data_IF_003951707793
#
_entry.id   IF_003951707793
#
_cell.length_a   1.000
_cell.length_b   1.000
_cell.length_c   1.000
_cell.angle_alpha   90.00
_cell.angle_beta   90.00
_cell.angle_gamma   90.00
#
_symmetry.space_group_name_H-M   'P 1'
#
loop_
_entity.id
_entity.type
_entity.pdbx_description
1 polymer ?
#
# COMPACT_ATOMS: atom_id res chain seq x y z
N UNK A 1 6.41 23.50 -4.43
CA UNK A 1 5.85 22.02 -4.25
C UNK A 1 5.48 21.59 -5.66
N UNK A 2 6.25 21.05 -6.58
CA UNK A 2 5.67 20.49 -8.54
C UNK A 2 4.32 19.93 -7.80
N UNK A 3 2.61 20.48 -8.25
CA UNK A 3 1.99 19.59 -8.30
C UNK A 3 1.55 18.41 -9.42
N UNK A 4 2.23 17.22 -9.23
CA UNK A 4 2.40 16.25 -9.87
C UNK A 4 0.79 15.61 -9.26
N UNK A 5 0.21 15.27 -10.83
CA UNK A 5 -1.32 15.07 -10.36
C UNK A 5 -0.71 13.44 -10.27
N UNK A 6 -0.86 13.06 -9.23
CA UNK A 6 -1.03 11.24 -9.10
C UNK A 6 -2.26 11.06 -8.49
N UNK A 7 -2.71 10.14 -9.02
CA UNK A 7 -3.47 9.45 -9.34
C UNK A 7 -4.15 8.16 -7.69
N UNK A 8 -3.09 7.91 -7.58
CA UNK A 8 -2.92 6.30 -6.62
C UNK A 8 -1.30 6.69 -5.81
N UNK A 9 -1.56 6.70 -4.48
CA UNK A 9 -0.54 6.41 -3.75
C UNK A 9 -0.51 5.71 -3.03
N UNK A 10 0.88 4.46 -3.00
CA UNK A 10 1.22 3.19 -2.56
C UNK A 10 1.21 3.57 -1.23
N UNK A 11 0.57 3.29 -0.16
CA UNK A 11 0.82 3.15 1.59
C UNK A 11 1.23 1.93 2.04
N UNK A 12 1.86 2.14 2.62
CA UNK A 12 2.42 0.79 3.42
C UNK A 12 1.00 0.57 4.43
N UNK A 13 0.47 -0.84 4.56
CA UNK A 13 -0.64 -1.08 5.41
C UNK A 13 0.15 -0.60 6.75
N UNK A 14 0.64 -1.43 7.20
CA UNK A 14 1.32 -1.25 8.81
C UNK A 14 2.78 -1.21 8.54
N UNK A 15 2.86 0.07 9.46
CA UNK A 15 4.13 0.60 10.25
C UNK A 15 4.48 0.34 11.62
N UNK A 16 5.20 -0.66 11.99
CA UNK A 16 5.97 -1.03 12.98
C UNK A 16 6.48 0.03 13.71
N UNK A 17 6.58 0.47 14.83
CA UNK A 17 7.67 1.66 15.73
C UNK A 17 8.28 0.45 16.37
N UNK A 18 9.31 0.50 16.01
CA UNK A 18 10.75 -0.30 17.14
C UNK A 18 11.16 1.13 18.22
N UNK A 19 10.49 0.63 19.59
CA UNK A 19 11.57 1.54 20.91
C UNK A 19 12.68 0.89 21.28
N UNK A 20 13.22 1.14 20.98
CA UNK A 20 14.70 1.05 21.18
C UNK A 20 15.13 0.67 23.40
N UNK A 21 14.43 1.57 23.62
CA UNK A 21 14.67 1.73 25.02
C UNK A 21 13.46 0.54 25.53
N UNK A 22 12.55 0.67 25.25
CA UNK A 22 11.49 -0.28 25.36
C UNK A 22 12.12 -2.22 25.34
N UNK A 23 12.81 -2.06 24.21
CA UNK A 23 13.66 -3.18 24.03
C UNK A 23 14.62 -3.42 25.02
N UNK A 24 15.80 -2.67 25.08
CA UNK A 24 16.75 -2.67 26.43
C UNK A 24 16.27 -2.84 27.78
N UNK A 25 14.72 -2.31 28.02
CA UNK A 25 14.34 -2.74 29.62
C UNK A 25 13.93 -4.05 29.03
N UNK A 26 14.04 -4.72 28.00
CA UNK A 26 13.17 -6.05 28.15
C UNK A 26 14.46 -7.09 29.01
N UNK A 27 14.99 -6.82 27.50
CA UNK A 27 16.84 -7.31 27.89
C UNK A 27 17.48 -7.60 28.98
N UNK A 28 17.59 -6.41 29.55
CA UNK A 28 17.56 -6.17 30.73
C UNK A 28 17.25 -6.71 32.14
N UNK A 29 16.28 -6.65 31.91
CA UNK A 29 14.89 -7.40 33.26
C UNK A 29 15.22 -9.18 32.71
N UNK A 30 15.45 -9.65 31.57
CA UNK A 30 15.51 -11.00 31.20
C UNK A 30 17.03 -11.21 31.93
N UNK A 31 17.91 -10.67 32.08
CA UNK A 31 19.31 -11.44 32.37
C UNK A 31 20.24 -10.82 33.44
N UNK A 32 19.30 -9.44 33.93
CA UNK A 32 20.32 -8.89 34.90
C UNK A 32 19.44 -8.56 36.38
N UNK A 33 17.82 -9.01 36.05
CA UNK A 33 17.08 -8.38 37.16
C UNK A 33 17.14 -9.55 38.51
N UNK A 34 17.87 -9.45 39.56
CA UNK A 34 18.51 -10.73 41.03
C UNK A 34 19.62 -10.83 40.89
N UNK A 35 20.32 -10.33 39.89
CA UNK A 35 21.82 -10.07 40.07
C UNK A 35 22.60 -9.16 40.87
N UNK A 36 23.57 -9.70 41.69
CA UNK A 36 24.43 -8.11 42.21
C UNK A 36 25.20 -8.13 42.06
N UNK A 37 25.75 -6.63 42.03
CA UNK A 37 26.67 -5.54 41.28
C UNK A 37 28.22 -5.85 42.05
N UNK A 38 28.94 -5.87 40.94
CA UNK A 38 30.62 -6.16 42.00
C UNK A 38 31.47 -4.82 42.47
N UNK A 39 31.10 -3.80 42.08
CA UNK A 39 31.51 -2.21 41.83
C UNK A 39 30.80 -1.39 42.39
N UNK A 40 31.05 -0.27 42.90
CA UNK A 40 30.17 0.89 43.36
C UNK A 40 29.91 1.90 42.14
N UNK A 41 29.07 1.67 41.51
CA UNK A 41 28.76 2.36 40.07
C UNK A 41 28.00 3.56 40.53
N UNK A 42 29.32 4.31 40.29
CA UNK A 42 29.02 6.18 40.08
C UNK A 42 28.77 6.87 38.73
N UNK A 43 27.93 8.12 39.09
CA UNK A 43 27.22 8.97 38.11
C UNK A 43 28.91 9.43 37.44
N UNK A 44 28.18 9.55 36.11
CA UNK A 44 29.84 10.14 35.25
C UNK A 44 29.62 11.83 35.35
N UNK A 45 28.84 12.38 35.70
CA UNK A 45 28.37 13.62 35.77
C UNK A 45 28.42 14.46 37.37
N UNK A 46 27.77 13.11 38.15
CA UNK A 46 27.73 13.82 39.48
C UNK A 46 28.61 13.44 40.30
N UNK A 47 29.39 12.20 39.99
CA UNK A 47 30.13 11.17 40.72
C UNK A 47 29.48 10.48 42.31
N UNK A 48 28.25 11.08 42.29
CA UNK A 48 27.47 10.39 43.38
C UNK A 48 27.30 8.55 43.04
N UNK A 49 26.99 7.83 44.05
CA UNK A 49 27.12 6.10 44.06
C UNK A 49 25.87 6.29 43.92
N UNK A 50 25.51 5.57 42.46
CA UNK A 50 24.02 5.27 42.11
C UNK A 50 23.70 3.96 42.78
N UNK A 51 24.34 3.07 43.15
CA UNK A 51 24.50 1.42 43.25
C UNK A 51 25.67 1.33 44.29
N UNK A 52 25.18 0.47 45.37
CA UNK A 52 26.59 0.20 46.06
C UNK A 52 26.91 -1.18 45.62
N UNK A 53 28.17 -1.73 46.24
CA UNK A 53 29.03 -3.05 45.79
C UNK A 53 27.85 -4.10 46.64
N UNK A 54 27.10 -5.41 46.00
CA UNK A 54 26.23 -6.36 46.66
C UNK A 54 25.28 -5.80 46.62
N UNK A 55 24.80 -4.52 45.92
CA UNK A 55 22.89 -4.33 45.79
C UNK A 55 22.45 -4.99 44.97
N UNK A 56 21.48 -6.12 45.33
CA UNK A 56 20.28 -6.69 44.17
C UNK A 56 19.84 -5.54 43.22
N UNK A 57 20.26 -5.94 41.87
CA UNK A 57 19.63 -5.41 40.60
C UNK A 57 17.72 -5.19 40.42
N UNK A 58 17.29 -3.96 41.05
CA UNK A 58 16.14 -3.69 41.49
C UNK A 58 15.89 -3.03 39.80
N UNK A 59 14.16 -3.26 39.68
CA UNK A 59 13.82 -2.60 38.54
C UNK A 59 13.94 -1.08 38.16
N UNK A 60 13.80 -0.57 40.09
CA UNK A 60 14.19 0.82 40.23
C UNK A 60 15.69 1.33 39.81
N UNK A 61 16.51 0.45 40.27
CA UNK A 61 17.85 0.61 39.70
C UNK A 61 18.25 0.91 38.12
N UNK A 62 17.79 -0.31 37.65
CA UNK A 62 17.36 0.16 36.19
C UNK A 62 17.26 1.57 35.63
N UNK A 63 15.97 1.85 35.97
CA UNK A 63 15.52 3.11 35.95
C UNK A 63 16.44 4.09 35.75
N UNK A 64 17.44 4.15 36.81
CA UNK A 64 18.23 5.19 37.19
C UNK A 64 19.54 5.06 36.34
N UNK A 65 19.71 3.40 35.95
CA UNK A 65 21.20 3.67 35.35
C UNK A 65 20.85 3.87 33.53
N UNK A 66 19.73 4.09 33.13
CA UNK A 66 19.10 4.38 31.66
C UNK A 66 19.18 5.62 32.07
N UNK A 67 18.72 6.28 33.10
CA UNK A 67 18.96 8.16 32.55
C UNK A 67 20.04 8.55 33.15
N UNK A 68 20.73 8.30 33.75
CA UNK A 68 22.00 8.47 34.15
C UNK A 68 23.24 7.90 32.49
N UNK A 69 22.19 7.31 31.57
CA UNK A 69 23.09 6.63 30.20
C UNK A 69 24.86 6.00 30.54
N UNK A 70 24.76 5.27 31.58
CA UNK A 70 25.92 4.22 31.78
C UNK A 70 25.86 3.51 30.63
N UNK A 71 27.18 3.18 30.47
CA UNK A 71 27.25 2.44 29.13
C UNK A 71 27.87 1.03 29.74
N UNK A 72 28.20 0.75 31.25
CA UNK A 72 28.79 -0.58 31.52
C UNK A 72 28.33 -1.05 32.47
N UNK A 73 28.11 -1.98 33.10
CA UNK A 73 27.42 -2.47 34.58
C UNK A 73 28.69 -3.31 34.47
N UNK A 74 29.42 -3.87 35.70
CA UNK A 74 29.90 -5.18 36.45
C UNK A 74 29.11 -5.78 37.28
N UNK A 75 28.47 -6.77 37.24
CA UNK A 75 28.04 -8.10 37.76
C UNK A 75 29.17 -9.31 38.17
N UNK A 76 28.66 -9.59 39.74
CA UNK A 76 29.03 -10.53 40.22
C UNK A 76 29.78 -11.76 39.34
N UNK A 77 29.94 -12.06 38.44
CA UNK A 77 30.61 -13.10 37.84
C UNK A 77 31.80 -12.70 36.98
N UNK A 78 31.96 -11.52 37.05
CA UNK A 78 33.12 -11.02 36.81
C UNK A 78 33.18 -10.34 35.36
N UNK A 79 31.94 -10.63 34.63
CA UNK A 79 30.71 -10.20 33.02
C UNK A 79 30.70 -8.88 33.55
N UNK A 80 31.00 -8.19 32.70
CA UNK A 80 30.38 -6.57 32.15
C UNK A 80 29.63 -6.83 31.24
N UNK A 81 28.35 -5.99 31.28
CA UNK A 81 26.96 -5.58 30.77
C UNK A 81 27.50 -4.42 30.31
N UNK A 82 27.59 -5.06 28.80
CA UNK A 82 27.65 -3.44 28.43
C UNK A 82 26.56 -3.03 27.38
N UNK A 83 25.91 -1.48 27.69
CA UNK A 83 24.48 -1.45 27.35
C UNK A 83 24.34 -1.19 25.93
N UNK A 84 25.31 -0.60 25.20
CA UNK A 84 25.52 0.17 23.99
C UNK A 84 25.71 -1.69 23.19
N UNK A 85 26.61 -2.42 23.34
CA UNK A 85 26.74 -3.55 22.95
C UNK A 85 24.81 -4.44 22.89
N UNK A 86 24.11 -4.60 23.83
CA UNK A 86 22.94 -4.95 23.95
C UNK A 86 21.91 -4.02 23.13
N UNK A 87 22.11 -2.86 23.32
CA UNK A 87 21.27 -1.64 22.42
C UNK A 87 21.41 -2.37 20.77
N UNK A 88 22.34 -2.94 20.12
CA UNK A 88 23.45 -3.20 18.84
C UNK A 88 22.64 -4.33 18.76
N UNK A 89 22.50 -5.09 19.98
CA UNK A 89 22.05 -6.33 19.71
C UNK A 89 20.84 -6.85 19.21
N UNK A 90 19.86 -5.75 19.90
CA UNK A 90 18.85 -5.64 19.72
C UNK A 90 18.39 -4.89 18.46
N UNK A 91 18.84 -3.92 17.99
CA UNK A 91 18.93 -3.61 16.74
C UNK A 91 19.49 -4.01 15.69
N UNK A 92 19.91 -6.25 15.46
CA UNK A 92 20.78 -6.63 14.46
C UNK A 92 19.37 -7.43 14.57
N UNK A 93 19.16 -7.69 15.57
CA UNK A 93 17.52 -8.83 15.49
C UNK A 93 16.21 -8.35 14.76
N UNK A 94 15.68 -6.91 15.38
CA UNK A 94 15.13 -6.19 15.39
C UNK A 94 14.85 -4.94 14.06
N UNK A 95 15.82 -4.58 13.96
CA UNK A 95 16.04 -3.74 13.16
C UNK A 95 16.66 -3.79 11.53
N UNK A 96 17.50 -4.54 11.41
CA UNK A 96 18.55 -4.71 10.07
C UNK A 96 17.79 -6.13 9.38
N UNK A 97 17.71 -5.68 7.83
CA UNK A 97 16.87 -6.28 6.98
C UNK A 97 15.50 -5.76 6.90
N UNK A 98 14.81 -5.15 7.56
CA UNK A 98 13.77 -4.23 7.56
C UNK A 98 13.43 -3.36 6.59
N UNK A 99 13.09 -2.70 6.32
CA UNK A 99 12.99 -1.36 5.67
C UNK A 99 12.18 -0.32 6.13
N UNK A 100 13.01 0.87 6.45
CA UNK A 100 12.69 1.82 7.20
C UNK A 100 11.08 2.39 6.56
N UNK A 101 10.62 3.02 7.15
CA UNK A 101 8.86 3.70 6.78
C UNK A 101 8.86 5.42 6.75
N UNK A 102 10.02 5.81 7.31
CA UNK A 102 10.12 7.38 7.49
C UNK A 102 11.52 7.51 7.56
N UNK A 103 12.57 8.68 7.07
CA UNK A 103 13.38 9.10 7.56
C UNK A 103 13.95 9.12 8.47
N UNK A 104 14.92 8.34 8.92
CA UNK A 104 15.52 8.42 10.14
C UNK A 104 16.89 9.50 10.47
N UNK A 105 16.32 10.45 11.36
CA UNK A 105 16.75 11.82 11.20
C UNK A 105 17.39 11.92 12.87
N UNK A 106 18.65 12.15 13.11
CA UNK A 106 19.51 12.70 14.20
C UNK A 106 18.62 13.69 15.09
N UNK A 107 18.23 13.43 16.16
CA UNK A 107 17.14 14.98 16.75
C UNK A 107 18.20 15.95 17.29
N UNK A 108 19.80 15.66 17.28
CA UNK A 108 20.41 17.10 17.53
C UNK A 108 21.02 17.72 16.77
N UNK A 109 21.26 17.11 15.36
CA UNK A 109 22.23 17.55 14.36
C UNK A 109 21.30 17.82 12.99
N UNK A 110 19.88 17.16 13.14
CA UNK A 110 18.87 17.08 12.00
C UNK A 110 19.17 16.23 10.54
N UNK A 111 20.18 15.63 10.94
CA UNK A 111 20.76 14.85 9.81
C UNK A 111 20.37 13.72 9.01
N UNK A 112 19.98 13.59 8.20
CA UNK A 112 19.23 12.46 7.87
C UNK A 112 20.29 11.03 7.44
N UNK A 113 20.13 10.12 8.76
CA UNK A 113 20.87 9.06 8.99
C UNK A 113 20.34 8.02 7.89
N UNK A 114 19.19 7.33 7.62
CA UNK A 114 18.92 6.58 6.70
C UNK A 114 17.18 7.37 6.01
N UNK A 115 17.19 7.13 4.67
CA UNK A 115 16.66 7.67 3.92
C UNK A 115 14.78 6.28 3.41
N UNK A 116 13.98 6.95 3.83
CA UNK A 116 12.73 6.35 3.60
C UNK A 116 12.83 5.80 2.82
N UNK A 117 12.19 4.11 2.95
CA UNK A 117 12.11 2.98 1.84
C UNK A 117 13.19 2.31 1.59
N UNK A 118 14.56 2.66 2.01
CA UNK A 118 16.07 2.05 2.04
C UNK A 118 15.90 1.28 2.92
N UNK A 119 16.64 -0.16 2.97
CA UNK A 119 16.73 -1.11 4.22
C UNK A 119 17.53 -0.71 4.53
N UNK A 120 17.62 -0.96 6.16
CA UNK A 120 18.27 -0.89 7.30
C UNK A 120 19.47 -2.06 7.39
N UNK A 121 20.93 -1.87 7.19
CA UNK A 121 21.88 -2.61 7.41
C UNK A 121 22.64 -2.29 8.16
N UNK A 122 23.64 -3.16 8.49
CA UNK A 122 24.62 -3.63 10.00
C UNK A 122 25.52 -1.74 9.98
N UNK A 123 25.83 -1.63 9.27
CA UNK A 123 26.71 -0.04 9.67
C UNK A 123 25.62 1.26 9.94
N UNK A 124 24.34 0.95 9.58
CA UNK A 124 23.03 1.69 10.22
C UNK A 124 23.12 1.71 11.37
N UNK A 125 22.81 0.39 11.59
CA UNK A 125 22.63 -0.17 13.09
C UNK A 125 23.10 0.61 14.43
N UNK A 126 24.67 0.44 13.58
CA UNK A 126 25.96 1.13 14.41
C UNK A 126 25.69 2.64 14.62
N UNK A 127 25.75 3.31 13.38
CA UNK A 127 25.26 4.60 13.78
C UNK A 127 23.80 5.05 14.72
N UNK A 128 22.85 4.63 14.17
CA UNK A 128 21.82 4.73 15.02
C UNK A 128 21.82 4.62 16.47
N UNK A 129 22.69 3.57 17.24
CA UNK A 129 22.96 3.61 18.48
C UNK A 129 24.21 4.54 18.89
N UNK A 130 24.99 4.81 17.92
CA UNK A 130 26.12 6.39 18.54
C UNK A 130 25.35 7.05 18.52
N UNK A 131 24.26 7.68 17.94
CA UNK A 131 22.95 8.72 17.89
C UNK A 131 22.31 8.42 19.12
N UNK A 132 22.61 7.76 19.61
CA UNK A 132 20.88 7.05 20.37
C UNK A 132 19.92 7.49 20.32
N UNK A 133 19.41 6.72 19.18
CA UNK A 133 17.79 7.38 18.94
C UNK A 133 16.94 6.11 19.54
N UNK A 134 15.71 7.04 19.85
CA UNK A 134 15.16 5.83 20.92
C UNK A 134 13.84 5.40 20.18
N UNK A 135 13.67 5.54 19.05
CA UNK A 135 12.29 5.41 17.91
C UNK A 135 12.85 4.85 16.54
N UNK A 136 12.46 3.82 16.14
CA UNK A 136 12.44 3.89 14.12
C UNK A 136 11.33 3.30 14.07
N UNK A 137 10.63 4.04 13.20
CA UNK A 137 9.80 3.40 12.25
C UNK A 137 10.33 2.41 11.28
N UNK A 138 9.51 1.12 10.93
CA UNK A 138 9.90 0.03 9.84
C UNK A 138 8.61 -0.75 9.76
N UNK A 139 8.54 -0.53 8.60
CA UNK A 139 7.78 -1.70 7.32
C UNK A 139 7.39 -3.04 8.07
N UNK A 140 6.73 -3.43 8.74
CA UNK A 140 5.93 -4.28 9.23
C UNK A 140 5.77 -5.74 8.40
N UNK A 141 4.75 -5.53 7.05
CA UNK A 141 4.72 -6.17 5.90
C UNK A 141 4.66 -5.68 4.90
N UNK A 142 5.21 -6.43 3.65
CA UNK A 142 5.55 -5.79 2.58
C UNK A 142 4.14 -5.83 1.17
N UNK A 143 3.15 -6.11 2.24
CA UNK A 143 1.79 -5.67 1.48
C UNK A 143 1.85 -4.39 1.32
N UNK A 144 1.58 -3.64 0.21
CA UNK A 144 1.87 -2.44 -0.26
C UNK A 144 0.04 -2.70 -1.05
N UNK A 145 -0.63 -1.00 0.14
CA UNK A 145 -1.77 -1.14 -0.62
C UNK A 145 -1.63 -0.20 -1.34
N UNK A 146 -2.57 0.13 -2.59
CA UNK A 146 -3.17 1.22 -3.68
C UNK A 146 -4.05 2.17 -3.47
N UNK A 147 -4.07 3.32 -2.53
CA UNK A 147 -5.19 3.62 -2.09
C UNK A 147 -5.69 5.07 -3.26
N UNK A 148 -6.36 5.04 -3.88
CA UNK A 148 -6.62 5.99 -4.77
C UNK A 148 -7.47 7.44 -4.05
N UNK A 149 -6.48 8.14 -4.83
CA UNK A 149 -6.73 9.51 -4.21
C UNK A 149 -8.16 10.21 -4.56
N UNK A 150 -8.71 9.75 -5.16
CA UNK A 150 -10.48 10.25 -5.69
C UNK A 150 -10.99 8.64 -5.37
N UNK A 151 -11.75 8.40 -4.58
CA UNK A 151 -12.68 7.52 -4.57
C UNK A 151 -14.50 8.24 -4.81
N UNK A 152 -15.30 7.96 -6.03
CA UNK A 152 -16.23 8.40 -6.64
C UNK A 152 -16.62 8.83 -5.39
N UNK A 153 -17.42 10.25 -4.84
CA UNK A 153 -18.08 11.22 -4.10
C UNK A 153 -19.61 10.57 -3.56
N UNK A 154 -19.69 9.23 -3.57
CA UNK A 154 -21.01 8.48 -2.69
C UNK A 154 -21.29 9.64 -1.55
N UNK A 155 -22.48 10.23 -1.61
CA UNK A 155 -22.68 10.72 -0.29
C UNK A 155 -23.00 9.92 0.53
N UNK A 156 -22.17 8.99 1.69
CA UNK A 156 -23.07 8.43 2.49
C UNK A 156 -23.47 8.88 3.70
N UNK A 157 -24.51 8.86 3.97
CA UNK A 157 -25.23 9.82 5.23
C UNK A 157 -24.50 9.54 7.48
N UNK A 158 -23.18 8.72 6.54
CA UNK A 158 -22.62 8.23 8.09
C UNK A 158 -21.58 7.57 7.29
N UNK A 159 -19.99 8.06 7.77
CA UNK A 159 -18.83 7.56 7.82
C UNK A 159 -18.85 6.01 8.03
N UNK A 160 -19.43 5.06 6.82
CA UNK A 160 -19.43 3.72 6.85
C UNK A 160 -18.04 3.57 5.80
N UNK A 161 -17.38 2.83 6.17
CA UNK A 161 -16.53 2.17 5.61
C UNK A 161 -16.86 1.59 4.12
N UNK A 162 -16.65 1.87 2.46
CA UNK A 162 -17.10 1.12 1.47
C UNK A 162 -16.96 -0.02 1.64
N UNK A 163 -18.01 -1.12 0.71
CA UNK A 163 -17.89 -3.06 1.22
C UNK A 163 -16.61 -2.73 0.10
N UNK A 164 -15.29 -3.96 1.40
CA UNK A 164 -14.47 -4.18 0.08
C UNK A 164 -14.61 -5.64 -0.24
N UNK A 165 -14.74 -6.08 -1.38
CA UNK A 165 -15.13 -7.47 -1.80
C UNK A 165 -13.83 -8.10 -2.23
N UNK A 166 -13.43 -9.50 -2.61
CA UNK A 166 -12.48 -10.09 -3.30
C UNK A 166 -13.05 -11.15 -4.74
N UNK A 167 -13.03 -10.97 -5.70
CA UNK A 167 -13.76 -11.88 -6.27
C UNK A 167 -12.80 -13.62 -6.42
N UNK A 168 -13.77 -14.17 -6.34
CA UNK A 168 -13.91 -15.42 -6.39
C UNK A 168 -14.54 -16.83 -7.38
N UNK A 169 -13.45 -17.15 -8.13
CA UNK A 169 -14.08 -17.83 -9.31
C UNK A 169 -14.49 -19.44 -8.84
N UNK A 170 -16.00 -19.53 -9.55
CA UNK A 170 -16.85 -20.85 -9.04
C UNK A 170 -17.20 -21.11 -10.59
N UNK A 171 -16.60 -22.76 -10.35
CA UNK A 171 -17.67 -23.61 -11.62
C UNK A 171 -19.03 -23.29 -12.09
N UNK A 172 -19.03 -23.54 -13.33
CA UNK A 172 -20.30 -23.31 -14.17
C UNK A 172 -22.05 -23.66 -12.87
N UNK A 173 -21.29 -25.11 -12.95
CA UNK A 173 -22.31 -25.79 -12.13
C UNK A 173 -22.66 -24.74 -10.74
N UNK A 174 -22.02 -24.62 -10.21
CA UNK A 174 -21.78 -23.77 -8.83
C UNK A 174 -22.26 -22.68 -8.53
N UNK A 175 -21.92 -22.02 -9.35
CA UNK A 175 -22.63 -20.17 -9.98
C UNK A 175 -23.96 -20.31 -10.59
N UNK A 176 -24.15 -21.55 -11.23
CA UNK A 176 -25.69 -21.64 -11.13
C UNK A 176 -26.52 -21.96 -10.31
N UNK A 177 -26.12 -22.82 -9.33
CA UNK A 177 -26.79 -23.41 -8.46
C UNK A 177 -27.04 -21.92 -7.24
N UNK A 178 -25.81 -21.02 -7.21
CA UNK A 178 -26.07 -20.03 -6.43
C UNK A 178 -27.01 -18.93 -7.01
N UNK A 179 -27.33 -19.23 -8.13
CA UNK A 179 -27.86 -17.95 -7.77
C UNK A 179 -29.36 -17.18 -7.35
N UNK A 180 -29.67 -16.24 -7.35
CA UNK A 180 -30.92 -15.38 -5.71
C UNK A 180 -32.20 -16.09 -5.97
N UNK A 181 -32.79 -16.67 -7.33
CA UNK A 181 -33.91 -16.84 -7.57
C UNK A 181 -33.81 -18.94 -7.34
N UNK A 182 -34.24 -18.86 -7.01
CA UNK A 182 -34.33 -20.47 -6.21
C UNK A 182 -35.24 -21.25 -7.08
N UNK A 183 -36.28 -20.22 -7.88
CA UNK A 183 -36.89 -21.02 -9.06
C UNK A 183 -35.96 -21.59 -10.18
N UNK A 184 -35.41 -20.65 -10.75
CA UNK A 184 -33.96 -21.19 -11.90
C UNK A 184 -32.98 -22.19 -11.21
N UNK A 185 -32.58 -21.98 -9.74
CA UNK A 185 -31.85 -22.74 -9.33
C UNK A 185 -32.00 -24.51 -9.20
N UNK A 186 -33.72 -24.59 -8.86
CA UNK A 186 -34.15 -25.84 -8.83
C UNK A 186 -34.62 -26.16 -9.96
N UNK A 187 -34.64 -25.91 -11.06
CA UNK A 187 -34.93 -25.93 -12.26
C UNK A 187 -33.67 -26.67 -13.48
N UNK A 188 -32.11 -26.34 -12.76
CA UNK A 188 -31.25 -26.67 -12.74
C UNK A 188 -30.75 -27.85 -12.24
N UNK A 189 -30.38 -28.41 -11.25
CA UNK A 189 -29.91 -29.43 -11.03
C UNK A 189 -30.27 -29.64 -9.22
N UNK A 190 -30.66 -31.03 -8.54
CA UNK A 190 -30.49 -30.99 -6.95
C UNK A 190 -32.08 -30.15 -6.66
N UNK A 191 -32.95 -30.58 -7.30
CA UNK A 191 -34.42 -29.83 -7.03
C UNK A 191 -34.86 -29.86 -5.37
N UNK A 192 -34.63 -31.03 -4.78
CA UNK A 192 -35.27 -30.65 -3.49
C UNK A 192 -34.27 -30.56 -2.47
N UNK A 193 -33.03 -30.51 -2.55
CA UNK A 193 -32.05 -29.62 -1.90
C UNK A 193 -32.34 -27.96 -2.00
N UNK A 194 -32.73 -27.51 -3.21
CA UNK A 194 -32.27 -26.31 -3.53
C UNK A 194 -34.01 -25.74 -2.72
N UNK A 195 -35.36 -26.47 -2.87
CA UNK A 195 -36.30 -26.09 -2.54
C UNK A 195 -36.62 -26.05 -1.08
N UNK A 196 -35.78 -27.18 -0.40
CA UNK A 196 -36.02 -27.61 1.02
C UNK A 196 -35.05 -26.22 1.97
N UNK A 197 -34.27 -25.74 0.97
CA UNK A 197 -33.38 -24.51 1.63
C UNK A 197 -33.95 -23.60 1.37
N UNK A 198 -34.59 -23.09 0.23
CA UNK A 198 -35.61 -21.85 -0.17
C UNK A 198 -36.93 -22.12 1.03
N UNK A 199 -37.50 -23.09 1.20
CA UNK A 199 -38.72 -23.34 2.13
C UNK A 199 -38.14 -22.73 4.13
N UNK A 200 -37.41 -23.17 4.34
CA UNK A 200 -36.23 -23.38 5.75
C UNK A 200 -35.74 -21.55 5.60
N UNK A 201 -35.61 -21.09 4.37
CA UNK A 201 -35.06 -19.78 4.45
C UNK A 201 -36.19 -18.64 4.29
N UNK A 202 -37.65 -19.01 3.76
CA UNK A 202 -38.55 -18.25 3.73
C UNK A 202 -38.11 -17.22 2.48
N UNK A 203 -37.23 -17.79 1.10
CA UNK A 203 -37.07 -16.99 -0.04
C UNK A 203 -38.38 -16.64 -0.37
N UNK A 204 -38.17 -15.36 -0.81
CA UNK A 204 -39.50 -15.17 -1.83
C UNK A 204 -38.51 -14.88 -3.26
N UNK A 205 -39.06 -15.33 -4.26
CA UNK A 205 -38.21 -15.37 -6.10
C UNK A 205 -39.24 -13.53 -6.17
N UNK A 206 -38.44 -13.04 -6.99
CA UNK A 206 -38.84 -11.87 -7.58
C UNK A 206 -38.92 -11.93 -9.39
N UNK A 207 -38.93 -12.84 -9.53
CA UNK A 207 -38.95 -13.37 -11.03
C UNK A 207 -38.38 -12.28 -12.26
N UNK A 208 -36.96 -11.96 -11.96
CA UNK A 208 -36.08 -10.99 -12.41
C UNK A 208 -35.71 -11.70 -13.56
N UNK A 209 -35.21 -13.28 -13.78
CA UNK A 209 -34.70 -13.32 -14.68
C UNK A 209 -35.85 -14.38 -15.61
N UNK A 210 -34.95 -14.50 -16.96
CA UNK A 210 -35.66 -15.79 -17.91
C UNK A 210 -36.15 -16.52 -17.59
N UNK A 211 -35.45 -17.86 -16.63
CA UNK A 211 -35.75 -18.43 -16.70
C UNK A 211 -37.48 -19.10 -15.35
N UNK A 212 -37.04 -17.98 -14.71
CA UNK A 212 -38.23 -18.33 -13.96
C UNK A 212 -39.37 -17.66 -14.76
N UNK A 213 -39.47 -16.83 -15.56
CA UNK A 213 -40.82 -16.60 -15.93
C UNK A 213 -41.74 -16.94 -16.76
N UNK A 214 -40.33 -18.03 -18.01
CA UNK A 214 -40.95 -19.27 -18.87
C UNK A 214 -41.22 -20.15 -17.83
N UNK A 215 -41.16 -20.15 -17.08
CA UNK A 215 -41.86 -21.62 -15.79
C UNK A 215 -42.95 -21.78 -15.24
N UNK A 216 -42.96 -20.22 -14.86
CA UNK A 216 -44.46 -19.64 -14.54
C UNK A 216 -45.63 -19.67 -15.68
N UNK A 217 -45.24 -18.98 -16.97
CA UNK A 217 -45.74 -19.05 -18.62
C UNK A 217 -46.03 -17.18 -18.01
N UNK A 218 -44.96 -16.30 -17.73
CA UNK A 218 -45.18 -14.80 -17.79
C UNK A 218 -44.35 -14.24 -18.96
N UNK A 219 -44.55 -13.33 -19.29
CA UNK A 219 -43.59 -12.49 -20.19
C UNK A 219 -42.22 -12.09 -19.98
N UNK A 220 -41.36 -13.06 -20.58
CA UNK A 220 -40.17 -12.89 -20.65
C UNK A 220 -39.39 -11.25 -20.71
N UNK A 221 -38.59 -11.07 -19.47
CA UNK A 221 -37.47 -10.10 -19.21
C UNK A 221 -36.53 -9.55 -20.60
N UNK A 222 -36.98 -9.54 -21.80
CA UNK A 222 -35.96 -9.71 -22.89
C UNK A 222 -36.72 -9.54 -23.96
N UNK A 223 -36.29 -8.51 -25.02
CA UNK A 223 -37.24 -8.24 -26.62
C UNK A 223 -38.40 -7.32 -25.95
N UNK A 224 -39.49 -8.01 -26.51
CA UNK A 224 -40.72 -7.46 -26.38
C UNK A 224 -41.09 -7.57 -25.09
N UNK A 225 -40.60 -7.83 -23.97
CA UNK A 225 -41.07 -7.92 -22.41
C UNK A 225 -40.74 -6.65 -21.69
N UNK A 226 -39.75 -6.44 -22.76
CA UNK A 226 -39.35 -5.16 -21.84
C UNK A 226 -39.64 -3.39 -22.41
N UNK A 227 -41.41 -3.36 -21.96
CA UNK A 227 -42.27 -2.27 -22.41
C UNK A 227 -41.29 -0.91 -21.64
N UNK A 228 -40.91 -0.82 -20.62
CA UNK A 228 -40.21 0.49 -20.45
C UNK A 228 -39.01 0.81 -21.20
N UNK A 229 -37.96 0.26 -22.38
CA UNK A 229 -37.22 0.35 -22.91
C UNK A 229 -38.19 0.50 -24.48
N UNK A 230 -39.24 0.07 -24.99
CA UNK A 230 -39.84 0.42 -26.39
C UNK A 230 -40.25 1.55 -26.50
N UNK A 231 -40.74 2.37 -25.61
CA UNK A 231 -41.38 3.67 -26.11
C UNK A 231 -40.19 4.57 -25.03
N UNK A 232 -39.25 4.51 -25.42
CA UNK A 232 -37.93 5.67 -24.94
C UNK A 232 -37.57 6.20 -26.02
N UNK A 233 -38.11 7.42 -26.81
CA UNK A 233 -37.12 8.49 -27.42
C UNK A 233 -36.08 8.71 -27.34
N UNK A 234 -35.32 7.97 -27.95
CA UNK A 234 -33.51 8.75 -28.43
C UNK A 234 -33.50 10.11 -28.78
N UNK A 235 -33.56 10.96 -28.05
CA UNK A 235 -33.65 12.36 -28.32
C UNK A 235 -31.86 12.56 -28.77
N UNK A 236 -31.38 12.29 -30.02
CA UNK A 236 -30.20 12.54 -30.46
C UNK A 236 -30.05 13.98 -31.08
N UNK A 237 -30.58 14.75 -29.63
CA UNK A 237 -30.00 16.44 -30.09
C UNK A 237 -28.19 16.74 -29.97
N UNK A 238 -27.67 16.91 -31.33
CA UNK A 238 -26.21 17.05 -31.46
C UNK A 238 -26.00 18.28 -30.73
N UNK A 239 -26.78 18.98 -30.25
CA UNK A 239 -26.70 20.11 -29.59
C UNK A 239 -25.43 20.05 -28.30
N UNK A 240 -25.91 18.66 -27.57
CA UNK A 240 -24.66 18.45 -26.43
C UNK A 240 -23.19 18.13 -27.04
N UNK A 241 -23.02 17.42 -28.24
CA UNK A 241 -21.36 17.13 -28.84
C UNK A 241 -20.69 18.58 -28.92
N UNK A 242 -21.71 19.73 -29.67
CA UNK A 242 -21.42 20.71 -30.19
C UNK A 242 -20.82 21.97 -29.06
N UNK A 243 -21.50 21.39 -27.88
CA UNK A 243 -20.99 22.22 -26.25
C UNK A 243 -20.07 21.90 -25.86
N UNK A 244 -19.95 20.30 -25.79
CA UNK A 244 -18.64 19.29 -25.38
C UNK A 244 -17.68 20.26 -26.61
N UNK A 245 -17.25 20.28 -27.50
CA UNK A 245 -16.67 20.88 -28.17
C UNK A 245 -16.05 21.96 -28.33
N UNK A 246 -16.97 22.68 -27.91
CA UNK A 246 -17.06 24.50 -27.55
C UNK A 246 -16.09 24.36 -26.45
N UNK A 247 -16.58 23.47 -25.31
CA UNK A 247 -15.63 23.58 -23.83
C UNK A 247 -14.76 23.13 -24.47
N UNK A 248 -14.46 21.78 -24.90
CA UNK A 248 -12.81 21.77 -24.95
C UNK A 248 -11.92 22.82 -26.44
N UNK A 249 -12.35 23.81 -27.29
CA UNK A 249 -11.60 24.56 -27.74
C UNK A 249 -11.61 25.72 -26.97
N UNK A 250 -12.41 25.68 -26.03
CA UNK A 250 -12.43 27.00 -24.69
C UNK A 250 -10.94 26.55 -24.07
N UNK A 251 -10.82 25.29 -23.85
CA UNK A 251 -9.43 24.81 -22.69
C UNK A 251 -8.16 24.77 -23.44
N UNK A 252 -8.65 24.38 -24.77
CA UNK A 252 -6.91 25.14 -25.90
C UNK A 252 -6.80 26.57 -25.73
N UNK A 253 -7.55 27.25 -25.98
CA UNK A 253 -7.60 28.85 -26.56
C UNK A 253 -7.24 29.51 -25.10
N UNK A 254 -7.29 28.70 -24.06
CA UNK A 254 -6.23 29.32 -22.72
C UNK A 254 -5.10 28.88 -22.82
N UNK A 255 -4.66 27.91 -23.28
CA UNK A 255 -3.22 27.27 -22.79
C UNK A 255 -2.20 28.60 -23.62
N UNK A 256 -2.90 28.57 -25.12
CA UNK A 256 -1.75 29.53 -25.70
C UNK A 256 -1.72 30.24 -25.48
N UNK A 257 -2.08 31.18 -24.48
CA UNK A 257 -2.44 32.63 -24.02
C UNK A 257 -1.57 32.55 -22.93
N UNK A 258 -1.17 31.63 -22.03
CA UNK A 258 -0.47 31.46 -21.36
C UNK A 258 1.33 31.38 -21.52
N UNK A 259 1.62 30.30 -22.73
CA UNK A 259 3.28 30.45 -23.21
C UNK A 259 3.64 31.54 -24.12
N UNK A 260 2.85 32.71 -23.99
CA UNK A 260 3.28 33.88 -25.08
C UNK A 260 4.08 34.54 -23.79
N UNK A 261 4.01 34.60 -22.95
CA UNK A 261 4.74 36.18 -22.04
C UNK A 261 5.93 35.57 -21.34
N UNK A 262 7.17 34.72 -21.48
CA UNK A 262 8.50 34.53 -21.15
C UNK A 262 8.44 33.91 -22.55
N UNK A 263 9.60 34.97 -22.67
CA UNK A 263 10.84 35.42 -23.78
C UNK A 263 10.77 36.12 -24.97
N UNK A 264 10.50 37.35 -24.24
CA UNK A 264 11.12 38.59 -25.00
C UNK A 264 11.78 39.63 -23.80
N UNK A 265 13.26 39.04 -23.73
CA UNK A 265 14.15 40.47 -23.85
C UNK A 265 15.38 39.87 -24.41
N UNK A 266 16.16 40.73 -24.73
CA UNK A 266 17.66 40.04 -24.90
C UNK A 266 18.36 39.82 -25.98
N UNK A 267 18.66 40.20 -27.28
CA UNK A 267 19.36 40.17 -28.11
C UNK A 267 20.27 39.36 -28.69
N UNK A 268 20.25 39.98 -29.97
CA UNK A 268 21.81 39.71 -31.03
C UNK A 268 22.07 38.40 -31.73
N UNK A 269 21.87 37.56 -32.76
CA UNK A 269 23.58 37.54 -33.51
C UNK A 269 22.95 35.70 -34.62
N UNK A 270 23.41 35.89 -35.53
CA UNK A 270 23.56 35.34 -36.95
C UNK A 270 22.38 34.57 -37.18
N UNK A 271 22.24 35.30 -38.66
CA UNK A 271 21.53 34.24 -39.57
C UNK A 271 22.40 32.61 -39.85
N UNK A 272 21.37 31.95 -40.17
CA UNK A 272 21.42 30.79 -41.52
C UNK A 272 20.52 29.84 -41.61
N UNK A 273 20.20 29.72 -42.64
CA UNK A 273 18.73 29.41 -43.62
C UNK A 273 18.86 27.82 -43.13
N UNK A 274 17.82 27.30 -43.40
CA UNK A 274 17.16 25.52 -43.61
C UNK A 274 15.90 25.83 -44.11
N UNK A 275 16.21 25.37 -45.68
CA UNK A 275 14.82 24.86 -46.43
C UNK A 275 13.51 24.39 -46.27
N UNK A 276 12.25 24.66 -46.51
CA UNK A 276 11.36 23.48 -46.50
C UNK A 276 11.69 22.40 -47.59
N UNK A 277 11.10 21.14 -47.29
CA UNK A 277 9.85 20.91 -47.57
C UNK A 277 9.27 19.54 -47.27
N UNK A 278 7.87 19.55 -47.35
CA UNK A 278 6.83 18.62 -47.38
C UNK A 278 6.87 17.58 -48.26
N UNK A 279 6.39 16.44 -47.85
CA UNK A 279 4.94 15.81 -48.14
C UNK A 279 4.97 14.94 -47.39
N UNK A 280 3.36 13.95 -47.23
CA UNK A 280 2.84 13.15 -46.68
C UNK A 280 3.50 11.45 -47.68
N UNK A 281 3.36 10.27 -47.05
CA UNK A 281 2.77 9.28 -47.82
C UNK A 281 2.90 8.09 -46.72
N UNK A 282 1.67 7.02 -46.63
CA UNK A 282 1.02 6.20 -46.01
C UNK A 282 2.28 5.13 -46.69
N UNK A 283 2.50 4.23 -45.53
CA UNK A 283 2.40 3.10 -46.56
C UNK A 283 1.75 2.15 -45.75
N UNK A 284 1.24 1.35 -47.54
CA UNK A 284 0.71 -0.08 -47.33
C UNK A 284 1.70 -1.00 -46.87
N UNK A 285 0.60 -2.02 -46.80
CA UNK A 285 1.09 -3.31 -46.55
C UNK A 285 2.14 -4.02 -47.66
N UNK A 286 3.11 -4.86 -47.72
CA UNK A 286 3.46 -6.03 -48.06
C UNK A 286 4.52 -7.23 -47.41
N UNK A 287 4.03 -8.22 -47.51
CA UNK A 287 4.68 -9.59 -47.02
C UNK A 287 6.11 -9.73 -47.62
N UNK A 288 7.31 -10.23 -46.86
CA UNK A 288 7.77 -11.51 -47.46
C UNK A 288 9.12 -11.92 -46.27
N UNK A 289 8.95 -13.60 -45.79
CA UNK A 289 9.73 -14.18 -45.25
C UNK A 289 11.20 -13.60 -45.13
N UNK A 290 11.37 -14.31 -44.16
CA UNK A 290 12.83 -14.77 -43.47
C UNK A 290 12.85 -16.12 -42.50
N UNK A 291 12.93 -16.80 -43.07
CA UNK A 291 13.31 -18.76 -42.31
C UNK A 291 14.56 -18.54 -41.18
N UNK A 292 14.14 -18.98 -40.41
CA UNK A 292 15.34 -19.70 -39.71
C UNK A 292 14.80 -20.20 -38.14
N UNK A 293 15.38 -21.79 -37.91
CA UNK A 293 15.09 -21.96 -36.87
C UNK A 293 14.14 -23.23 -35.63
N UNK A 294 14.74 -24.20 -35.86
CA UNK A 294 14.81 -25.06 -34.75
C UNK A 294 13.41 -25.94 -33.91
N UNK A 295 13.21 -26.91 -34.54
CA UNK A 295 12.70 -28.05 -33.50
C UNK A 295 12.22 -28.16 -32.28
N UNK A 296 10.98 -28.75 -32.12
CA UNK A 296 10.99 -29.70 -31.29
C UNK A 296 9.26 -30.07 -31.14
N UNK A 297 8.81 -31.29 -32.11
CA UNK A 297 7.64 -31.58 -31.76
C UNK A 297 7.77 -33.26 -31.87
N UNK A 298 7.84 -33.98 -30.36
CA UNK A 298 7.17 -35.13 -30.18
C UNK A 298 5.87 -35.43 -30.40
N UNK A 299 5.68 -36.14 -31.22
CA UNK A 299 4.71 -37.47 -30.84
C UNK A 299 4.36 -38.19 -31.68
N UNK A 300 4.68 -39.58 -31.21
CA UNK A 300 3.71 -40.25 -31.40
C UNK A 300 3.20 -41.51 -32.16
N UNK A 301 3.81 -42.46 -32.31
CA UNK A 301 3.43 -43.40 -32.93
C UNK A 301 3.12 -44.82 -31.82
#
# INVERSE_FOLDING_TARGET
IKKTKVDRIKVWEEIKEISVRDGLIKLIKDEIVGRSISEDIKDPISGNIIAAKDQIISKNLIKKILLYKLSELPLEDGRYFSLEGRTLEFLYDNAVGKIVALDIMDPETGEVIINGGKKITRDDATEICNRHLDLIKVRANNKIACINIIENVGFIRRKKFVAVGMPIIQGITQASLSTESFLSAASFQRTTHVLTNASIKGKVDKLYGLKENVIIGNIIPAGTGLNKYGEIEVDYSHEEEEKVEEIFKQAEGEQEKKEINIFKEEDEGTEEKILNHTTDQEPELDSENEETKDKKSINNS
#
